data_IF_591329843116
#
_entry.id   IF_591329843116
#
_cell.length_a   1.000
_cell.length_b   1.000
_cell.length_c   1.000
_cell.angle_alpha   90.00
_cell.angle_beta   90.00
_cell.angle_gamma   90.00
#
_symmetry.space_group_name_H-M   'P 1'
#
loop_
_entity.id
_entity.type
_entity.pdbx_description
1 polymer ?
#
# COMPACT_ATOMS: atom_id res chain seq x y z
N UNK A 1 11.35 -16.91 15.94
CA UNK A 1 10.49 -15.54 15.35
C UNK A 1 10.33 -14.76 16.51
N UNK A 2 10.51 -13.36 16.18
CA UNK A 2 10.26 -12.87 18.25
C UNK A 2 8.43 -12.33 17.77
N UNK A 3 7.84 -12.05 19.01
CA UNK A 3 6.36 -11.59 18.84
C UNK A 3 6.48 -10.22 18.13
N UNK A 4 7.45 -9.67 18.29
CA UNK A 4 7.75 -8.01 17.04
C UNK A 4 7.59 -8.62 15.86
N UNK A 5 8.47 -9.65 15.54
CA UNK A 5 9.11 -9.96 13.94
C UNK A 5 7.45 -10.31 13.59
N UNK A 6 6.21 -11.22 13.84
CA UNK A 6 5.13 -11.83 13.62
C UNK A 6 4.08 -10.71 13.55
N UNK A 7 4.36 -9.47 14.46
CA UNK A 7 3.17 -8.50 14.33
C UNK A 7 3.51 -7.76 13.55
N UNK A 8 5.05 -7.06 13.10
CA UNK A 8 5.72 -6.62 11.47
C UNK A 8 4.97 -7.37 10.74
N UNK A 9 5.10 -8.41 10.47
CA UNK A 9 4.87 -8.89 9.23
C UNK A 9 3.06 -8.73 9.17
N UNK A 10 2.44 -9.23 9.91
CA UNK A 10 1.01 -8.64 9.74
C UNK A 10 0.61 -7.56 9.69
N UNK A 11 1.85 -6.35 10.23
CA UNK A 11 1.33 -5.45 9.70
C UNK A 11 1.53 -5.16 8.26
N UNK A 12 2.30 -5.03 7.62
CA UNK A 12 3.09 -4.93 6.15
C UNK A 12 1.86 -5.85 5.42
N UNK A 13 1.35 -7.25 6.12
CA UNK A 13 0.48 -7.39 5.19
C UNK A 13 -0.42 -6.93 4.94
N UNK A 14 -1.33 -6.36 5.82
CA UNK A 14 -2.18 -5.40 5.98
C UNK A 14 -2.02 -4.30 5.33
N UNK A 15 -1.21 -3.61 5.60
CA UNK A 15 -1.20 -2.17 4.58
C UNK A 15 -0.86 -2.32 3.22
N UNK A 16 -0.39 -3.43 2.55
CA UNK A 16 -0.31 -3.49 1.17
C UNK A 16 -1.87 -4.27 0.88
N UNK A 17 -2.16 -4.72 1.68
CA UNK A 17 -3.48 -5.11 0.75
C UNK A 17 -4.51 -4.23 0.96
N UNK A 18 -4.39 -2.88 1.75
CA UNK A 18 -5.16 -1.92 2.28
C UNK A 18 -4.87 -0.74 0.86
N UNK A 19 -3.42 -1.15 0.63
CA UNK A 19 -3.10 -0.65 -0.48
C UNK A 19 -2.99 -0.42 -1.73
N UNK A 20 -3.59 -2.05 -2.26
CA UNK A 20 -3.95 -3.16 -3.29
C UNK A 20 -5.51 -2.27 -3.70
N UNK A 21 -6.48 -2.46 -2.56
CA UNK A 21 -7.56 -2.05 -2.60
C UNK A 21 -7.97 -0.51 -3.31
N UNK A 22 -7.53 0.39 -2.12
CA UNK A 22 -7.12 1.91 -2.77
C UNK A 22 -6.91 1.70 -3.70
N UNK A 23 -5.23 1.45 -4.55
CA UNK A 23 -5.59 1.69 -5.93
C UNK A 23 -6.51 0.92 -6.55
N UNK A 24 -6.97 -0.20 -6.80
CA UNK A 24 -7.81 -0.42 -7.38
C UNK A 24 -9.02 0.06 -7.53
N UNK A 25 -9.63 0.21 -6.31
CA UNK A 25 -10.78 1.59 -6.41
C UNK A 25 -10.28 3.09 -7.22
N UNK A 26 -9.26 3.26 -6.97
CA UNK A 26 -9.00 4.28 -7.61
C UNK A 26 -8.95 4.48 -9.00
N UNK A 27 -7.86 3.39 -9.37
CA UNK A 27 -8.56 3.00 -10.96
C UNK A 27 -9.88 2.69 -11.15
N UNK A 28 -10.39 1.85 -11.09
CA UNK A 28 -11.50 1.66 -11.37
C UNK A 28 -12.74 2.84 -10.87
N UNK A 29 -12.31 3.93 -10.28
CA UNK A 29 -13.30 4.90 -10.18
C UNK A 29 -12.84 5.79 -11.31
N UNK A 30 -11.36 6.28 -11.71
CA UNK A 30 -10.92 7.25 -12.92
C UNK A 30 -11.19 6.34 -14.76
N UNK A 31 -11.42 5.31 -14.91
CA UNK A 31 -12.33 4.39 -15.59
C UNK A 31 -13.63 4.77 -15.35
N UNK A 32 -14.33 4.63 -14.28
CA UNK A 32 -16.00 4.93 -14.50
C UNK A 32 -16.50 5.96 -14.81
N UNK A 33 -15.39 6.89 -14.11
CA UNK A 33 -15.66 8.31 -13.52
C UNK A 33 -14.86 9.47 -13.81
N UNK A 34 -14.42 9.15 -15.17
CA UNK A 34 -13.46 10.40 -15.91
C UNK A 34 -13.40 11.92 -15.08
N UNK A 35 -12.58 12.67 -14.59
CA UNK A 35 -12.85 13.53 -14.28
C UNK A 35 -12.92 14.80 -15.66
N UNK A 36 -13.18 15.68 -15.38
CA UNK A 36 -13.75 17.10 -16.27
C UNK A 36 -12.48 17.10 -17.10
N UNK A 37 -11.45 16.43 -17.05
CA UNK A 37 -10.68 16.22 -17.91
C UNK A 37 -9.78 14.88 -18.05
N UNK A 38 -10.65 13.87 -19.10
CA UNK A 38 -10.29 12.70 -19.20
C UNK A 38 -8.59 12.23 -18.58
N UNK A 39 -7.67 13.11 -18.89
CA UNK A 39 -6.56 13.32 -18.59
C UNK A 39 -5.91 13.52 -17.17
N UNK A 40 -6.97 13.81 -16.52
CA UNK A 40 -6.57 13.94 -15.00
C UNK A 40 -7.38 13.40 -14.00
N UNK A 41 -7.04 12.55 -12.69
CA UNK A 41 -7.92 11.98 -11.58
C UNK A 41 -8.28 13.72 -11.08
N UNK A 42 -10.12 13.49 -10.81
CA UNK A 42 -10.34 14.03 -9.50
C UNK A 42 -10.00 13.81 -7.89
N UNK A 43 -10.17 14.63 -7.29
CA UNK A 43 -9.81 14.69 -6.28
C UNK A 43 -9.89 13.78 -5.34
N UNK A 44 -10.35 12.81 -5.50
CA UNK A 44 -10.93 11.44 -4.36
C UNK A 44 -10.02 10.36 -4.85
N UNK A 45 -10.05 10.38 -6.65
CA UNK A 45 -9.13 9.77 -7.46
C UNK A 45 -7.94 9.46 -6.92
N UNK A 46 -7.23 10.69 -7.09
CA UNK A 46 -6.05 11.40 -6.46
C UNK A 46 -5.73 10.64 -5.07
N UNK A 47 -6.68 11.23 -4.30
CA UNK A 47 -6.54 10.82 -2.96
C UNK A 47 -5.69 9.51 -2.90
N UNK A 48 -7.51 8.33 -3.13
CA UNK A 48 -6.99 7.07 -3.29
C UNK A 48 -5.74 6.70 -3.44
N UNK A 49 -5.48 6.86 -5.43
CA UNK A 49 -3.66 6.50 -5.23
C UNK A 49 -2.89 6.95 -4.23
N UNK A 50 -2.63 8.28 -3.97
CA UNK A 50 -1.56 8.72 -3.04
C UNK A 50 -1.56 7.83 -1.85
N UNK A 51 -2.92 7.67 -1.14
CA UNK A 51 -2.59 6.73 0.33
C UNK A 51 -2.21 5.44 -0.04
N UNK A 52 -2.74 4.57 -1.07
CA UNK A 52 -2.12 3.20 -2.13
C UNK A 52 -0.45 3.85 -2.23
N UNK A 53 -0.08 4.66 -1.97
CA UNK A 53 1.22 4.43 -2.64
C UNK A 53 1.98 4.57 -0.88
N UNK A 54 1.41 5.83 -0.35
CA UNK A 54 2.29 5.99 1.19
C UNK A 54 1.88 4.73 2.02
N UNK A 55 0.88 3.65 1.98
CA UNK A 55 0.72 2.64 2.60
C UNK A 55 2.10 1.85 1.96
N UNK A 56 2.16 1.41 0.91
CA UNK A 56 3.01 1.10 0.02
C UNK A 56 4.12 1.07 0.25
N UNK A 57 4.74 2.36 1.00
CA UNK A 57 5.61 2.77 1.42
C UNK A 57 5.93 2.25 2.60
N UNK A 58 5.31 2.84 3.55
CA UNK A 58 4.77 2.04 5.11
C UNK A 58 5.43 0.72 5.29
N UNK A 59 4.69 -0.19 4.54
CA UNK A 59 4.53 -1.33 4.31
C UNK A 59 6.03 -1.81 3.82
N UNK A 60 6.64 -1.47 3.42
CA UNK A 60 8.21 -1.83 2.81
C UNK A 60 8.76 -1.37 3.80
N UNK A 61 8.76 -0.48 4.52
CA UNK A 61 9.72 0.40 5.90
C UNK A 61 9.11 -0.78 7.33
N UNK A 62 8.55 -1.73 7.19
CA UNK A 62 8.07 -2.78 7.84
C UNK A 62 9.33 -3.52 7.84
N UNK A 63 10.22 -3.94 6.86
CA UNK A 63 11.27 -4.45 6.26
C UNK A 63 12.58 -4.13 7.56
N UNK A 64 12.64 -2.98 7.61
CA UNK A 64 13.60 -2.39 8.44
C UNK A 64 13.66 -2.71 9.97
N UNK A 65 12.25 -3.52 10.27
CA UNK A 65 12.07 -3.88 11.70
C UNK A 65 11.97 -5.27 11.62
N UNK A 66 11.92 -6.17 10.81
CA UNK A 66 12.32 -7.81 10.45
C UNK A 66 13.68 -7.74 10.57
N UNK A 67 13.97 -8.88 11.70
CA UNK A 67 15.60 -8.97 12.17
C UNK A 67 15.67 -9.79 10.47
N UNK A 68 16.84 -9.24 9.78
CA UNK A 68 17.72 -9.82 8.44
C UNK A 68 17.63 -11.16 8.65
N UNK A 69 17.06 -12.24 8.00
CA UNK A 69 17.12 -13.59 7.51
C UNK A 69 18.75 -14.14 7.28
N UNK A 70 19.06 -14.17 8.75
CA UNK A 70 20.13 -14.53 8.70
C UNK A 70 20.85 -15.56 7.71
N UNK A 71 21.41 -15.54 7.06
CA UNK A 71 21.97 -16.55 5.64
C UNK A 71 22.35 -17.92 6.71
N UNK A 72 22.19 -18.95 6.63
CA UNK A 72 22.07 -20.21 7.20
C UNK A 72 23.40 -20.70 6.52
N UNK A 73 24.72 -20.36 7.30
CA UNK A 73 25.53 -20.97 6.85
C UNK A 73 25.72 -22.57 7.44
#
# INVERSE_FOLDING_TARGET
MSDASILTAQIKTSLLDIARQASLLGDGLQNAAPGEKAVSPNASVQYLLTIAEELTRMAEACDDFMPPHSERR
#
